data_IF_653381803618
#
_entry.id   IF_653381803618
#
_cell.length_a   1.000
_cell.length_b   1.000
_cell.length_c   1.000
_cell.angle_alpha   90.00
_cell.angle_beta   90.00
_cell.angle_gamma   90.00
#
_symmetry.space_group_name_H-M   'P 1'
#
loop_
_entity.id
_entity.type
_entity.pdbx_description
1 polymer ?
#
# COMPACT_ATOMS: atom_id res chain seq x y z
N UNK A 1 10.60 -23.62 61.31
CA UNK A 1 11.14 -24.90 61.33
C UNK A 1 10.09 -26.07 61.68
N UNK A 2 9.21 -26.75 60.83
CA UNK A 2 9.95 -27.54 60.12
C UNK A 2 9.24 -27.91 59.06
N UNK A 3 10.37 -28.28 58.01
CA UNK A 3 10.39 -28.72 56.62
C UNK A 3 9.75 -29.72 56.24
N UNK A 4 8.79 -30.11 54.88
CA UNK A 4 8.13 -31.10 54.55
C UNK A 4 8.15 -31.52 53.23
N UNK A 5 8.80 -32.25 52.89
CA UNK A 5 9.06 -33.60 51.91
C UNK A 5 8.42 -33.21 50.88
N UNK A 6 9.09 -33.38 49.66
CA UNK A 6 8.83 -33.99 48.09
C UNK A 6 8.01 -35.55 47.82
N UNK A 7 7.68 -35.95 47.38
CA UNK A 7 7.16 -36.79 47.10
C UNK A 7 6.72 -37.02 45.62
N UNK A 8 7.52 -37.89 44.97
CA UNK A 8 7.12 -37.95 43.26
C UNK A 8 6.27 -39.01 42.59
N UNK A 9 5.26 -38.68 41.74
CA UNK A 9 4.71 -39.86 41.20
C UNK A 9 5.74 -40.71 40.63
N UNK A 10 4.64 -41.61 40.13
CA UNK A 10 5.41 -42.82 39.14
C UNK A 10 4.57 -42.79 37.76
N UNK A 11 5.48 -43.06 36.88
CA UNK A 11 5.19 -43.72 35.46
C UNK A 11 4.52 -44.76 35.71
N UNK A 12 3.40 -45.71 34.94
CA UNK A 12 3.25 -46.88 34.73
C UNK A 12 2.29 -46.86 33.35
N UNK A 13 2.43 -47.13 31.93
CA UNK A 13 2.10 -47.80 31.19
C UNK A 13 1.34 -48.82 31.08
N UNK A 14 0.35 -49.06 30.41
CA UNK A 14 -0.77 -49.73 29.82
C UNK A 14 -2.20 -49.46 29.67
N UNK A 15 -2.71 -50.30 28.58
CA UNK A 15 -3.89 -49.88 27.82
C UNK A 15 -5.36 -50.04 28.56
N UNK A 16 -6.26 -49.46 28.14
CA UNK A 16 -7.85 -49.70 28.19
C UNK A 16 -8.51 -49.01 29.47
N UNK A 17 -9.22 -47.98 28.55
CA UNK A 17 -10.61 -48.01 29.47
C UNK A 17 -11.68 -46.82 29.29
N UNK A 18 -12.23 -45.85 28.80
CA UNK A 18 -13.02 -44.91 28.79
C UNK A 18 -13.91 -45.01 30.21
N UNK A 19 -13.65 -43.89 31.07
CA UNK A 19 -14.52 -43.37 31.74
C UNK A 19 -15.00 -41.94 31.87
N UNK A 20 -16.15 -41.69 31.91
CA UNK A 20 -17.16 -40.80 31.54
C UNK A 20 -16.36 -39.99 32.89
N UNK A 21 -16.07 -38.49 32.91
CA UNK A 21 -16.06 -37.71 34.32
C UNK A 21 -17.41 -36.58 34.05
N UNK A 22 -18.15 -36.99 34.84
CA UNK A 22 -19.38 -35.92 35.39
C UNK A 22 -19.23 -34.75 35.74
N UNK A 23 -19.71 -33.45 34.78
CA UNK A 23 -19.79 -31.97 34.77
C UNK A 23 -20.90 -31.82 36.44
N UNK A 24 -20.72 -31.10 37.39
CA UNK A 24 -20.98 -30.78 38.34
C UNK A 24 -22.08 -29.52 37.89
N UNK A 25 -23.51 -29.58 37.85
CA UNK A 25 -24.63 -28.35 37.82
C UNK A 25 -24.54 -27.69 38.94
N UNK A 26 -24.73 -26.32 38.41
CA UNK A 26 -24.83 -25.35 39.59
C UNK A 26 -26.65 -25.06 38.84
N UNK A 27 -27.27 -24.78 40.11
CA UNK A 27 -28.77 -24.43 39.94
C UNK A 27 -28.89 -23.15 39.78
N UNK A 28 -29.83 -22.72 38.64
CA UNK A 28 -30.45 -21.73 38.60
C UNK A 28 -31.34 -21.19 39.97
N UNK A 29 -31.22 -20.18 40.77
CA UNK A 29 -32.09 -19.37 41.48
C UNK A 29 -32.92 -18.10 40.54
N UNK A 30 -34.13 -18.34 40.33
CA UNK A 30 -34.94 -16.77 39.67
C UNK A 30 -35.30 -15.87 40.98
N UNK A 31 -34.94 -14.61 40.63
CA UNK A 31 -35.32 -13.40 41.33
C UNK A 31 -36.37 -12.12 40.57
N UNK A 32 -37.61 -12.44 40.77
CA UNK A 32 -38.30 -11.34 39.82
C UNK A 32 -38.30 -10.36 41.18
N UNK A 33 -38.07 -8.84 40.12
CA UNK A 33 -39.28 -8.36 41.04
C UNK A 33 -38.71 -6.66 39.85
N UNK A 34 -39.92 -6.37 39.33
CA UNK A 34 -40.57 -5.16 39.46
C UNK A 34 -39.91 -3.69 40.04
N UNK A 35 -40.35 -3.16 38.49
CA UNK A 35 -41.25 -1.44 38.66
C UNK A 35 -40.49 -0.55 39.30
N UNK A 36 -40.02 0.59 38.29
CA UNK A 36 -40.73 2.23 38.95
C UNK A 36 -40.30 2.60 37.42
N UNK A 37 -41.17 2.89 36.50
CA UNK A 37 -42.10 3.75 35.53
C UNK A 37 -41.37 5.67 36.05
N UNK A 38 -40.58 6.21 35.34
CA UNK A 38 -40.50 8.06 35.13
C UNK A 38 -40.60 7.89 34.07
N UNK A 39 -42.17 8.65 33.70
CA UNK A 39 -41.93 9.74 32.55
C UNK A 39 -41.83 10.96 32.60
N UNK A 40 -40.44 11.38 32.22
CA UNK A 40 -40.33 12.83 31.97
C UNK A 40 -40.83 13.41 30.61
N UNK A 41 -42.08 14.30 31.02
CA UNK A 41 -42.61 14.97 29.74
C UNK A 41 -41.97 16.00 29.38
N UNK A 42 -41.45 16.34 27.97
CA UNK A 42 -40.86 17.35 27.51
C UNK A 42 -41.82 17.97 26.76
N UNK A 43 -42.05 19.25 27.46
CA UNK A 43 -42.77 20.38 27.11
C UNK A 43 -42.76 20.88 25.63
N UNK A 44 -43.66 20.98 24.82
CA UNK A 44 -43.23 21.56 23.38
C UNK A 44 -43.13 23.07 23.84
N UNK A 45 -42.28 23.55 22.51
CA UNK A 45 -41.74 24.90 22.21
C UNK A 45 -42.91 25.39 20.28
N UNK A 46 -43.44 25.57 20.25
CA UNK A 46 -44.07 26.25 19.23
C UNK A 46 -43.73 27.36 18.45
N UNK A 47 -43.77 27.18 17.37
CA UNK A 47 -42.33 28.41 16.88
C UNK A 47 -43.49 29.39 16.52
N UNK A 48 -42.89 30.80 16.59
CA UNK A 48 -43.11 32.42 15.97
C UNK A 48 -42.67 32.79 14.81
N UNK A 49 -43.95 32.66 13.88
CA UNK A 49 -43.92 32.91 12.26
C UNK A 49 -43.61 34.43 12.32
N UNK A 50 -42.86 35.11 12.05
CA UNK A 50 -43.27 36.60 11.93
C UNK A 50 -42.92 37.17 10.35
N UNK A 51 -44.38 37.42 9.95
CA UNK A 51 -44.09 38.29 8.27
C UNK A 51 -43.72 39.50 8.57
N UNK A 52 -42.67 39.79 7.50
CA UNK A 52 -42.79 40.89 7.33
C UNK A 52 -42.49 41.58 5.64
N UNK A 53 -43.63 42.30 5.06
CA UNK A 53 -43.17 42.53 3.86
C UNK A 53 -42.83 43.78 3.88
N UNK A 54 -42.87 44.18 2.26
CA UNK A 54 -42.57 45.59 1.86
C UNK A 54 -41.15 46.22 1.87
N UNK A 55 -40.57 47.28 0.96
CA UNK A 55 -40.97 47.14 -0.27
C UNK A 55 -39.90 47.94 -1.15
N UNK A 56 -40.05 47.79 -2.34
CA UNK A 56 -39.87 48.62 -3.71
C UNK A 56 -38.73 49.64 -3.74
N UNK A 57 -37.68 49.63 -4.93
CA UNK A 57 -37.58 50.24 -5.98
C UNK A 57 -35.45 50.36 -6.28
N UNK A 58 -35.99 50.34 -7.38
CA UNK A 58 -34.62 50.91 -8.04
C UNK A 58 -34.27 50.29 -9.08
N UNK A 59 -34.32 50.63 -10.50
CA UNK A 59 -33.84 50.26 -11.64
C UNK A 59 -32.48 50.59 -11.93
N UNK A 60 -31.79 49.79 -12.32
CA UNK A 60 -30.33 49.74 -13.10
C UNK A 60 -29.87 48.73 -14.01
N UNK A 61 -30.24 48.65 -15.13
CA UNK A 61 -29.88 47.85 -16.01
C UNK A 61 -28.56 48.10 -16.87
N UNK A 62 -27.40 47.55 -16.24
CA UNK A 62 -26.11 47.39 -17.18
C UNK A 62 -26.08 46.30 -18.15
N UNK A 63 -25.86 45.91 -19.34
CA UNK A 63 -26.01 45.33 -20.06
C UNK A 63 -24.81 43.87 -19.64
N UNK A 64 -25.01 42.79 -19.21
CA UNK A 64 -23.68 41.84 -18.66
C UNK A 64 -23.48 41.23 -20.26
N UNK A 65 -22.57 41.61 -20.68
CA UNK A 65 -21.75 40.17 -22.03
C UNK A 65 -21.27 39.57 -20.98
N UNK A 66 -21.97 37.97 -22.26
CA UNK A 66 -21.94 36.71 -21.89
C UNK A 66 -20.44 36.26 -21.72
N UNK A 67 -19.85 36.00 -20.43
CA UNK A 67 -18.44 35.60 -20.27
C UNK A 67 -18.16 34.06 -21.30
N UNK A 68 -17.82 34.08 -21.98
CA UNK A 68 -17.55 33.03 -23.21
C UNK A 68 -17.07 31.75 -22.31
N UNK A 69 -17.93 30.89 -22.04
CA UNK A 69 -17.44 29.58 -21.88
C UNK A 69 -16.69 29.05 -22.05
N UNK A 70 -15.56 29.32 -21.52
CA UNK A 70 -14.00 28.22 -21.94
C UNK A 70 -14.80 27.08 -22.06
N UNK A 71 -15.07 26.70 -22.92
CA UNK A 71 -15.24 24.92 -23.67
C UNK A 71 -14.10 23.95 -23.05
N UNK A 72 -13.77 23.03 -22.23
CA UNK A 72 -12.96 22.63 -21.32
C UNK A 72 -12.67 21.38 -22.41
N UNK A 73 -11.50 21.65 -23.13
CA UNK A 73 -10.66 20.88 -23.72
C UNK A 73 -11.16 19.27 -23.75
N UNK A 74 -11.46 18.67 -24.32
CA UNK A 74 -11.70 16.75 -23.57
C UNK A 74 -10.20 16.63 -23.61
N UNK A 75 -10.30 15.99 -22.11
CA UNK A 75 -8.84 15.75 -22.26
C UNK A 75 -8.27 13.88 -23.13
N UNK A 76 -7.18 14.78 -23.59
CA UNK A 76 -6.70 13.29 -24.74
C UNK A 76 -6.32 12.20 -23.61
N UNK A 77 -7.21 11.54 -23.82
CA UNK A 77 -7.08 9.68 -23.49
C UNK A 77 -5.52 9.63 -24.04
N UNK A 78 -4.56 9.19 -23.14
CA UNK A 78 -3.37 8.71 -23.53
C UNK A 78 -3.92 7.95 -24.48
N UNK A 79 -2.75 8.10 -25.84
CA UNK A 79 -2.85 6.77 -26.51
C UNK A 79 -2.15 5.98 -26.08
N UNK A 80 -2.77 4.56 -26.55
CA UNK A 80 -1.67 3.36 -26.06
C UNK A 80 0.11 3.54 -26.74
N UNK A 81 1.05 3.79 -25.92
CA UNK A 81 2.18 3.20 -26.48
C UNK A 81 2.15 2.81 -27.31
N UNK A 82 2.98 3.45 -28.47
CA UNK A 82 3.13 2.11 -29.90
C UNK A 82 3.49 0.88 -28.91
N UNK A 83 2.95 0.31 -29.37
CA UNK A 83 3.44 -1.44 -28.72
C UNK A 83 5.02 -1.83 -29.73
N UNK A 84 6.18 -1.95 -28.71
CA UNK A 84 7.27 -2.07 -29.61
C UNK A 84 8.36 -1.12 -29.24
N UNK A 85 8.02 -0.92 -27.64
CA UNK A 85 9.13 0.03 -26.78
C UNK A 85 10.49 -0.23 -26.41
N UNK A 86 11.40 -0.21 -27.06
CA UNK A 86 12.97 -0.21 -26.35
C UNK A 86 13.15 -0.11 -25.13
N UNK A 87 12.15 0.53 -24.06
CA UNK A 87 12.13 1.67 -22.67
C UNK A 87 12.80 -0.25 -22.05
N UNK A 88 13.29 0.50 -20.87
CA UNK A 88 14.05 -0.56 -20.32
C UNK A 88 12.38 -1.13 -19.47
N UNK A 89 12.95 -2.02 -18.88
CA UNK A 89 11.96 -2.77 -18.10
C UNK A 89 11.90 -1.86 -16.86
N UNK A 90 10.53 -0.99 -16.06
CA UNK A 90 10.63 -0.76 -14.93
C UNK A 90 9.99 -1.59 -13.88
N UNK A 91 11.27 -1.73 -12.72
CA UNK A 91 10.69 -2.60 -11.68
C UNK A 91 10.31 -1.36 -10.62
N UNK A 92 9.18 -2.21 -10.06
CA UNK A 92 8.37 -1.78 -8.71
C UNK A 92 8.75 -2.19 -7.53
N UNK A 93 8.71 -2.01 -6.28
CA UNK A 93 8.82 -2.14 -5.02
C UNK A 93 7.47 -1.82 -4.69
N UNK A 94 7.00 -3.04 -3.79
CA UNK A 94 5.84 -2.57 -3.30
C UNK A 94 6.33 -3.30 -1.40
N UNK A 95 5.93 -2.26 -0.60
CA UNK A 95 6.79 -2.70 0.58
C UNK A 95 5.43 -2.78 1.57
N UNK A 96 5.38 -3.94 2.14
CA UNK A 96 4.51 -3.97 3.01
C UNK A 96 4.23 -3.29 4.67
N UNK A 97 3.55 -3.63 5.66
CA UNK A 97 3.49 -3.23 6.48
C UNK A 97 3.91 -3.73 7.84
N UNK A 98 4.39 -3.96 9.05
CA UNK A 98 5.30 -4.50 9.60
C UNK A 98 6.15 -3.70 10.85
N UNK A 99 5.82 -2.95 11.24
CA UNK A 99 6.08 -1.80 12.33
C UNK A 99 8.28 -1.79 11.96
N UNK A 100 8.54 -2.52 13.58
CA UNK A 100 10.04 -2.51 13.56
C UNK A 100 10.46 -3.37 12.73
N UNK A 101 9.70 -4.46 11.90
CA UNK A 101 10.24 -5.63 10.89
C UNK A 101 11.01 -4.65 9.39
N UNK A 102 10.07 -3.32 9.26
CA UNK A 102 10.18 -2.53 8.48
C UNK A 102 11.40 -2.23 7.90
N UNK A 103 12.38 -2.64 8.89
CA UNK A 103 14.13 -2.14 8.57
C UNK A 103 14.29 -3.19 7.52
N UNK A 104 14.28 -4.76 7.45
CA UNK A 104 14.13 -5.27 6.25
C UNK A 104 14.05 -5.06 4.63
N UNK A 105 13.22 -3.92 5.01
CA UNK A 105 13.17 -3.50 3.33
C UNK A 105 14.66 -2.71 2.89
N UNK A 106 15.19 -2.28 3.81
CA UNK A 106 16.12 -1.50 3.72
C UNK A 106 17.58 -2.74 3.27
N UNK A 107 17.74 -3.81 3.93
CA UNK A 107 18.31 -4.89 3.23
C UNK A 107 17.79 -5.38 1.59
N UNK A 108 16.40 -5.21 1.86
CA UNK A 108 16.02 -5.75 0.45
C UNK A 108 16.53 -4.54 -0.99
N UNK A 109 16.15 -3.62 -0.61
CA UNK A 109 16.53 -2.61 -1.45
C UNK A 109 18.46 -2.43 -1.64
N UNK A 110 19.30 -3.00 -0.65
CA UNK A 110 20.37 -2.82 -0.83
C UNK A 110 20.84 -3.84 -1.71
N UNK A 111 20.30 -5.36 -1.70
CA UNK A 111 20.75 -6.17 -2.51
C UNK A 111 20.28 -5.81 -3.98
N UNK A 112 18.98 -5.31 -4.04
CA UNK A 112 18.15 -4.87 -5.53
C UNK A 112 19.55 -4.02 -6.45
N UNK A 113 19.88 -3.05 -5.43
CA UNK A 113 20.75 -1.96 -6.37
C UNK A 113 21.55 -2.53 -6.27
N UNK A 114 22.89 -3.36 -5.41
CA UNK A 114 23.97 -3.91 -5.71
C UNK A 114 23.89 -5.13 -6.70
N UNK A 115 22.92 -5.31 -7.37
CA UNK A 115 22.39 -6.17 -8.51
C UNK A 115 22.25 -5.37 -9.84
N UNK A 116 22.27 -4.12 -10.03
CA UNK A 116 21.43 -2.92 -10.86
C UNK A 116 20.53 -3.03 -11.19
N UNK A 117 19.57 -3.74 -10.00
CA UNK A 117 17.91 -3.61 -10.20
C UNK A 117 17.29 -3.07 -9.32
N UNK A 118 17.55 -1.45 -9.54
CA UNK A 118 17.05 -0.67 -8.40
C UNK A 118 15.51 -0.17 -8.78
N UNK A 119 14.67 -0.31 -8.02
CA UNK A 119 13.46 0.19 -7.84
C UNK A 119 13.22 1.50 -8.85
N UNK A 120 12.55 1.64 -10.10
CA UNK A 120 11.86 2.30 -10.07
C UNK A 120 10.74 3.51 -9.94
N UNK A 121 9.74 2.73 -9.27
CA UNK A 121 8.62 3.01 -8.66
C UNK A 121 8.56 2.51 -7.31
N UNK A 122 7.91 2.66 -6.33
CA UNK A 122 7.40 2.72 -4.93
C UNK A 122 6.17 2.77 -4.59
N UNK A 123 5.99 1.92 -3.80
CA UNK A 123 4.22 1.90 -3.37
C UNK A 123 4.29 1.07 -1.97
N UNK A 124 4.25 1.45 -0.69
CA UNK A 124 4.18 1.42 0.94
C UNK A 124 3.09 1.33 1.76
N UNK A 125 3.00 0.58 2.64
CA UNK A 125 2.03 0.30 3.18
C UNK A 125 2.85 0.60 4.80
N UNK A 126 2.48 1.34 6.04
CA UNK A 126 2.57 1.32 7.17
C UNK A 126 4.38 1.66 7.24
N UNK A 127 5.11 0.92 7.53
CA UNK A 127 6.66 0.62 7.72
C UNK A 127 7.00 0.82 6.80
N UNK A 128 6.14 0.21 5.57
CA UNK A 128 6.76 -0.03 4.08
C UNK A 128 6.56 1.40 2.84
N UNK A 129 5.46 1.99 3.84
CA UNK A 129 5.48 3.77 3.26
C UNK A 129 6.85 4.67 4.35
N UNK A 130 7.02 4.34 5.14
CA UNK A 130 8.28 4.83 5.91
C UNK A 130 9.39 4.91 4.59
N UNK A 131 9.90 3.68 4.87
CA UNK A 131 10.77 3.22 4.04
C UNK A 131 11.20 3.38 2.52
N UNK A 132 9.86 3.50 2.00
CA UNK A 132 9.28 3.55 0.50
C UNK A 132 9.85 5.12 0.44
N UNK A 133 9.10 6.28 1.14
CA UNK A 133 9.24 7.55 0.94
C UNK A 133 10.75 7.89 0.86
N UNK A 134 11.10 7.13 2.58
CA UNK A 134 13.34 8.11 2.22
C UNK A 134 13.94 7.65 1.53
N UNK A 135 13.55 6.50 0.62
CA UNK A 135 13.98 5.79 -0.74
C UNK A 135 13.50 6.28 -1.76
N UNK A 136 12.15 6.59 -1.92
CA UNK A 136 11.63 7.75 -3.25
C UNK A 136 12.24 9.02 -3.22
N UNK A 137 12.54 9.79 -1.82
CA UNK A 137 13.35 11.33 -2.00
C UNK A 137 14.35 11.31 -2.74
N UNK A 138 15.59 10.21 -3.13
CA UNK A 138 16.36 9.75 -3.90
C UNK A 138 17.67 9.23 -2.67
N UNK A 139 17.56 8.58 -1.16
CA UNK A 139 18.38 8.08 -0.49
C UNK A 139 18.53 6.80 -1.31
N UNK A 140 19.68 6.71 -1.54
CA UNK A 140 20.22 4.91 -1.42
C UNK A 140 20.10 4.06 -0.49
N UNK A 141 20.51 2.42 -0.19
CA UNK A 141 20.54 2.03 0.60
C UNK A 141 21.66 1.64 1.35
N UNK A 142 22.53 2.45 1.59
CA UNK A 142 23.27 2.81 2.53
C UNK A 142 23.44 4.04 3.09
N UNK A 143 22.53 5.24 2.56
CA UNK A 143 22.31 6.55 3.12
C UNK A 143 20.65 5.89 4.24
N UNK A 144 19.87 5.12 3.53
CA UNK A 144 18.92 4.36 4.56
C UNK A 144 19.39 3.61 5.46
N UNK A 145 20.63 2.49 5.48
CA UNK A 145 21.00 2.22 6.95
C UNK A 145 21.32 3.05 7.92
N UNK A 146 22.16 3.95 7.23
CA UNK A 146 22.71 5.05 8.42
C UNK A 146 21.61 5.89 8.89
N UNK A 147 20.52 5.89 8.71
CA UNK A 147 19.58 7.20 8.78
C UNK A 147 18.80 6.27 10.13
N UNK A 148 18.49 4.54 9.51
CA UNK A 148 17.84 3.73 10.42
C UNK A 148 19.17 3.45 11.80
N UNK A 149 20.27 3.47 11.63
CA UNK A 149 21.32 3.02 12.63
C UNK A 149 21.30 4.31 13.80
N UNK A 150 21.35 5.49 13.28
CA UNK A 150 21.09 6.64 13.97
C UNK A 150 19.87 6.99 14.60
N UNK A 151 18.53 6.46 14.16
CA UNK A 151 17.24 6.60 14.81
C UNK A 151 17.16 6.29 16.27
N UNK A 152 17.17 7.86 16.56
CA UNK A 152 16.35 7.41 17.83
C UNK A 152 14.99 7.19 17.94
N UNK A 153 14.20 6.11 18.43
CA UNK A 153 12.89 5.74 18.76
C UNK A 153 12.30 6.83 19.31
N UNK A 154 12.90 7.68 20.32
CA UNK A 154 11.73 8.53 21.38
C UNK A 154 11.29 10.21 19.97
N UNK A 155 12.34 10.14 19.18
CA UNK A 155 12.08 10.78 18.03
C UNK A 155 10.97 10.55 16.92
N UNK A 156 10.07 9.80 16.91
CA UNK A 156 9.18 9.09 16.43
C UNK A 156 8.17 8.58 17.05
N UNK A 157 8.17 8.56 18.44
CA UNK A 157 7.25 8.52 19.39
C UNK A 157 6.65 9.29 20.20
N UNK A 158 5.27 10.00 19.84
CA UNK A 158 4.82 11.04 20.42
C UNK A 158 3.78 10.23 21.71
N UNK A 159 4.01 10.20 22.74
CA UNK A 159 3.68 9.26 23.61
C UNK A 159 3.17 10.45 24.51
N UNK A 160 1.91 10.92 23.84
CA UNK A 160 0.88 11.72 24.43
C UNK A 160 -0.32 10.80 24.94
N UNK A 161 -0.77 10.64 26.04
CA UNK A 161 -1.58 10.02 26.55
C UNK A 161 -2.77 11.18 26.27
N UNK A 162 -3.43 11.38 25.14
CA UNK A 162 -4.73 12.23 25.38
C UNK A 162 -6.29 11.35 26.04
N UNK A 163 -6.75 11.65 26.37
CA UNK A 163 -8.24 10.73 27.10
C UNK A 163 -8.05 9.49 26.64
N UNK A 164 -7.90 9.25 25.34
CA UNK A 164 -7.68 7.77 24.50
C UNK A 164 -6.62 6.91 24.54
N UNK A 165 -5.47 6.92 24.89
CA UNK A 165 -4.58 6.48 25.35
C UNK A 165 -3.49 6.58 24.49
N UNK A 166 -4.24 6.89 22.72
CA UNK A 166 -3.49 6.77 21.70
C UNK A 166 -2.28 7.94 21.26
N UNK A 167 -1.36 7.29 20.41
CA UNK A 167 -0.19 8.07 20.22
C UNK A 167 -0.69 9.07 19.13
N UNK A 168 -0.17 10.41 18.79
CA UNK A 168 -0.57 11.40 18.16
C UNK A 168 -0.02 10.71 16.25
N UNK A 169 0.81 10.80 16.59
CA UNK A 169 1.86 9.87 15.29
C UNK A 169 2.42 11.67 14.65
N UNK A 170 2.62 12.30 15.29
CA UNK A 170 2.75 13.86 14.96
C UNK A 170 4.69 13.56 14.61
N UNK A 171 5.13 13.09 15.42
CA UNK A 171 6.78 12.82 15.38
C UNK A 171 6.97 12.21 14.19
N UNK A 172 6.09 10.79 13.70
CA UNK A 172 6.64 10.33 12.67
C UNK A 172 6.44 11.34 11.24
N UNK A 173 5.21 12.23 11.29
CA UNK A 173 4.84 12.89 10.16
C UNK A 173 5.88 14.41 9.70
N UNK A 174 6.69 14.86 11.52
CA UNK A 174 7.58 15.78 11.36
C UNK A 174 9.16 15.19 11.10
N UNK A 175 9.15 13.78 11.28
CA UNK A 175 10.43 12.99 10.76
C UNK A 175 10.67 12.79 9.10
N UNK A 176 9.93 12.21 8.84
CA UNK A 176 9.58 12.17 7.28
C UNK A 176 9.53 13.07 6.40
N UNK A 177 8.85 14.22 6.49
CA UNK A 177 8.87 15.58 6.60
C UNK A 177 10.22 16.38 6.36
N UNK A 178 10.94 16.12 7.13
CA UNK A 178 12.61 16.64 7.54
C UNK A 178 13.44 15.33 6.78
N UNK A 179 13.28 14.04 6.72
CA UNK A 179 14.10 13.16 5.91
C UNK A 179 13.95 13.51 4.23
N UNK A 180 12.85 13.79 4.06
CA UNK A 180 12.54 14.34 2.50
C UNK A 180 12.46 15.84 2.42
N UNK A 181 13.15 16.47 3.11
CA UNK A 181 13.41 18.02 3.00
C UNK A 181 11.87 18.65 2.62
N UNK A 182 10.61 18.27 3.20
CA UNK A 182 9.55 18.96 3.07
C UNK A 182 8.86 18.53 1.68
N UNK A 183 9.37 17.99 0.72
CA UNK A 183 9.07 17.67 -0.50
C UNK A 183 7.65 17.02 -0.56
N UNK A 184 6.81 17.63 -1.73
CA UNK A 184 5.39 16.88 -1.57
C UNK A 184 6.12 15.31 -2.38
N UNK A 185 4.50 14.36 -2.09
CA UNK A 185 5.12 13.05 -2.53
C UNK A 185 4.90 12.95 -4.37
N UNK A 186 4.34 14.06 -4.99
CA UNK A 186 4.84 14.20 -6.28
C UNK A 186 6.16 14.71 -6.80
N UNK A 187 7.05 15.60 -5.62
CA UNK A 187 8.02 15.98 -6.31
C UNK A 187 9.33 15.06 -5.34
N UNK A 188 9.12 14.07 -5.32
CA UNK A 188 9.94 13.40 -4.75
C UNK A 188 11.11 12.57 -5.91
N UNK A 189 12.38 12.07 -5.98
CA UNK A 189 12.82 11.79 -7.21
C UNK A 189 12.64 10.28 -7.63
N UNK A 190 11.90 9.69 -7.15
CA UNK A 190 10.95 8.19 -7.76
C UNK A 190 9.52 8.09 -7.21
N UNK A 191 8.95 7.77 -8.44
CA UNK A 191 7.03 7.98 -8.38
C UNK A 191 7.20 6.79 -7.04
N UNK A 192 6.20 7.40 -6.12
CA UNK A 192 6.14 7.35 -5.11
C UNK A 192 4.36 7.20 -4.29
N UNK A 193 4.06 5.80 -3.91
CA UNK A 193 2.42 5.98 -3.27
C UNK A 193 2.97 5.48 -1.84
N UNK A 194 2.31 5.91 -1.10
CA UNK A 194 1.64 5.73 0.36
C UNK A 194 -0.04 5.17 0.36
N UNK A 195 0.27 4.11 0.71
CA UNK A 195 -0.95 3.58 0.89
C UNK A 195 -2.19 3.77 2.61
N UNK A 196 -2.93 4.17 2.65
CA UNK A 196 -4.25 3.96 3.83
C UNK A 196 -4.84 3.39 3.39
N UNK A 197 -6.11 3.25 4.61
CA UNK A 197 -7.77 2.61 4.74
C UNK A 197 -8.31 4.11 5.03
N UNK A 198 -9.26 3.73 4.24
CA UNK A 198 -10.17 5.43 4.59
C UNK A 198 -11.22 4.80 5.64
N UNK A 199 -11.51 5.58 7.03
CA UNK A 199 -11.77 4.92 7.94
C UNK A 199 -13.29 4.92 7.90
N UNK A 200 -14.20 5.90 7.38
CA UNK A 200 -15.61 5.94 7.06
C UNK A 200 -15.88 4.72 6.16
N UNK A 201 -15.76 4.25 5.55
CA UNK A 201 -16.12 3.17 4.22
C UNK A 201 -15.04 1.79 4.07
N UNK A 202 -13.70 1.60 4.60
CA UNK A 202 -12.77 0.46 4.53
C UNK A 202 -12.22 1.14 2.83
N UNK A 203 -12.47 2.13 2.23
CA UNK A 203 -11.64 2.42 0.36
C UNK A 203 -9.94 2.23 1.01
N UNK A 204 -9.73 1.64 0.41
CA UNK A 204 -8.29 1.13 0.17
C UNK A 204 -7.78 3.11 -0.79
N UNK A 205 -7.26 3.47 0.27
CA UNK A 205 -6.86 4.97 -0.46
C UNK A 205 -5.14 5.39 -1.28
N UNK A 206 -4.72 5.36 -1.98
CA UNK A 206 -3.61 5.46 -2.27
C UNK A 206 -3.16 7.03 -2.79
N UNK A 207 -2.34 7.45 -1.56
CA UNK A 207 -2.06 8.73 -1.70
C UNK A 207 -0.54 8.85 -2.75
N UNK A 208 -0.73 9.64 -3.69
CA UNK A 208 0.05 10.37 -4.96
C UNK A 208 0.53 11.48 -4.26
N UNK A 209 -0.21 12.72 -3.61
CA UNK A 209 0.39 13.97 -3.93
C UNK A 209 0.46 14.19 -2.66
N UNK A 210 0.43 15.35 -2.42
CA UNK A 210 0.48 16.38 -0.79
C UNK A 210 1.45 15.87 0.01
N UNK A 211 1.34 16.50 0.97
CA UNK A 211 2.25 16.12 2.15
C UNK A 211 2.49 14.82 2.02
N UNK A 212 4.00 14.41 2.33
CA UNK A 212 4.78 13.03 2.27
C UNK A 212 4.69 12.54 3.67
N UNK A 213 5.05 13.65 4.67
CA UNK A 213 4.70 12.96 6.06
C UNK A 213 3.46 12.74 6.68
N UNK A 214 2.33 13.55 6.62
CA UNK A 214 1.41 13.17 6.06
C UNK A 214 0.93 12.37 5.74
N UNK A 215 0.58 11.96 4.50
CA UNK A 215 0.56 10.98 4.03
C UNK A 215 1.08 9.20 4.39
N UNK A 216 2.29 9.38 4.91
CA UNK A 216 3.00 8.05 5.76
C UNK A 216 2.66 8.12 6.98
N UNK A 217 2.21 9.18 7.58
CA UNK A 217 1.33 9.04 8.84
C UNK A 217 0.10 8.62 8.91
N UNK A 218 -0.65 8.92 7.62
CA UNK A 218 -1.94 7.97 7.95
C UNK A 218 -1.80 6.53 7.77
N UNK A 219 -0.68 6.30 6.48
CA UNK A 219 -0.48 4.51 6.08
C UNK A 219 0.43 3.77 7.17
N UNK A 220 0.20 4.71 8.23
CA UNK A 220 1.57 3.92 9.25
C UNK A 220 0.18 4.03 11.43
N UNK A 221 -0.68 4.57 10.85
CA UNK A 221 -2.16 4.90 12.38
C UNK A 221 -2.79 3.68 12.08
N UNK A 222 -2.23 2.50 13.16
CA UNK A 222 -2.47 0.73 13.38
C UNK A 222 -3.37 1.78 14.48
N UNK A 223 -4.74 0.65 13.95
CA UNK A 223 -5.81 0.83 15.00
C UNK A 223 -5.51 0.86 16.45
N UNK A 224 -6.11 1.31 17.11
CA UNK A 224 -5.24 1.16 18.67
C UNK A 224 -4.24 1.31 19.22
N UNK A 225 -3.49 1.93 18.74
CA UNK A 225 -2.15 2.17 18.90
C UNK A 225 -1.90 4.07 18.66
N UNK A 226 -2.30 4.53 17.35
CA UNK A 226 -2.45 5.92 16.86
C UNK A 226 -3.65 6.07 16.58
N UNK A 227 -3.88 7.33 16.50
CA UNK A 227 -5.03 8.35 16.23
C UNK A 227 -5.68 8.35 14.92
N UNK A 228 -6.46 8.12 14.37
CA UNK A 228 -6.61 8.23 12.65
C UNK A 228 -6.29 9.66 12.78
N UNK A 229 -5.98 9.88 11.45
CA UNK A 229 -5.13 11.09 10.76
C UNK A 229 -6.39 11.53 9.87
N UNK A 230 -6.96 12.82 9.99
CA UNK A 230 -7.55 13.59 9.50
C UNK A 230 -7.22 14.28 8.15
N UNK A 231 -7.41 14.04 7.07
CA UNK A 231 -6.88 14.86 5.82
C UNK A 231 -8.47 15.46 5.02
N UNK A 232 -8.42 16.57 4.73
CA UNK A 232 -9.63 16.69 4.37
C UNK A 232 -10.90 16.37 5.07
N UNK A 233 -12.15 16.08 4.65
CA UNK A 233 -13.14 15.91 4.86
C UNK A 233 -13.11 13.99 6.03
N UNK A 234 -12.02 13.49 5.65
CA UNK A 234 -11.87 11.87 5.76
C UNK A 234 -11.18 11.73 6.67
N UNK A 235 -10.66 10.47 7.63
CA UNK A 235 -10.16 10.08 8.88
C UNK A 235 -9.55 8.69 7.97
N UNK A 236 -8.29 8.47 8.14
CA UNK A 236 -7.32 7.71 7.63
C UNK A 236 -6.76 6.46 8.65
N UNK A 237 -6.35 5.46 8.30
CA UNK A 237 -5.94 4.64 9.70
C UNK A 237 -5.05 3.96 8.85
N UNK A 238 -4.37 2.76 9.17
CA UNK A 238 -3.03 2.07 8.63
C UNK A 238 -3.49 1.30 7.23
N UNK A 239 -2.90 1.27 5.93
CA UNK A 239 -3.32 0.62 5.16
C UNK A 239 -3.12 -0.64 4.92
N UNK A 240 -2.61 -1.22 6.27
CA UNK A 240 -2.54 -2.57 6.35
C UNK A 240 -4.18 -3.26 6.93
N UNK A 241 -4.71 -2.62 6.96
CA UNK A 241 -5.81 -2.78 7.67
C UNK A 241 -7.26 -3.23 5.70
N UNK A 242 -6.64 -2.64 4.74
CA UNK A 242 -6.96 -3.08 3.61
C UNK A 242 -6.25 -3.71 2.28
N UNK A 243 -4.76 -3.36 2.10
CA UNK A 243 -4.07 -3.44 1.61
C UNK A 243 -2.45 -3.87 2.11
N UNK A 244 -1.87 -4.34 2.89
CA UNK A 244 -0.77 -5.09 3.70
C UNK A 244 0.40 -4.69 3.05
N UNK A 245 0.12 -5.26 1.67
CA UNK A 245 0.96 -5.25 0.73
C UNK A 245 1.13 -5.05 -0.86
N UNK A 246 1.29 -3.40 -0.78
CA UNK A 246 0.49 -2.88 -1.70
C UNK A 246 0.87 -2.80 -3.38
N UNK A 247 0.71 -3.83 -3.94
CA UNK A 247 1.47 -4.90 -5.12
C UNK A 247 0.74 -3.89 -6.35
N UNK A 248 -0.89 -3.78 -6.13
CA UNK A 248 -1.82 -3.11 -7.47
C UNK A 248 -1.14 -2.23 -7.52
N UNK A 249 -1.14 -0.77 -6.10
CA UNK A 249 -0.37 0.29 -6.24
C UNK A 249 0.91 0.64 -7.02
N UNK A 250 1.75 -0.45 -6.58
CA UNK A 250 3.17 -0.65 -7.74
C UNK A 250 2.81 -0.61 -9.08
N UNK A 251 1.96 -1.33 -9.63
CA UNK A 251 1.09 -2.05 -10.71
C UNK A 251 1.20 -0.21 -11.69
N UNK A 252 0.16 -0.10 -10.81
CA UNK A 252 -0.62 1.37 -11.08
C UNK A 252 0.17 2.69 -11.76
N UNK A 253 1.39 2.84 -10.34
CA UNK A 253 2.52 3.45 -10.81
C UNK A 253 3.14 2.89 -12.47
N UNK A 254 2.70 2.07 -12.79
CA UNK A 254 3.66 1.65 -14.29
C UNK A 254 4.66 0.89 -14.10
N UNK A 255 4.78 -0.05 -12.69
CA UNK A 255 5.88 -1.13 -12.67
C UNK A 255 5.42 -2.13 -13.91
N UNK A 256 6.77 -2.54 -14.60
CA UNK A 256 6.25 -3.92 -15.30
C UNK A 256 6.53 -5.27 -14.70
N UNK A 257 7.30 -5.27 -13.97
CA UNK A 257 7.98 -6.33 -12.71
C UNK A 257 7.83 -6.07 -11.22
N UNK A 258 6.46 -5.97 -10.55
CA UNK A 258 6.41 -5.98 -9.43
C UNK A 258 6.93 -6.82 -8.17
N UNK A 259 7.80 -6.31 -7.23
CA UNK A 259 8.74 -7.17 -6.08
C UNK A 259 8.17 -6.77 -4.90
N UNK A 260 7.30 -8.08 -4.78
CA UNK A 260 6.33 -7.68 -3.09
C UNK A 260 7.67 -7.94 -2.23
N UNK A 261 7.82 -6.94 -1.27
CA UNK A 261 8.37 -7.59 0.17
C UNK A 261 7.71 -7.79 1.61
N UNK A 262 7.14 -9.03 1.74
CA UNK A 262 6.04 -9.26 2.79
C UNK A 262 6.76 -9.60 4.08
N UNK A 263 6.86 -8.70 5.24
CA UNK A 263 6.96 -8.51 6.75
C UNK A 263 6.12 -8.78 7.30
N UNK A 264 4.97 -9.26 7.08
CA UNK A 264 3.72 -9.15 7.80
C UNK A 264 3.78 -10.18 9.07
N UNK A 265 2.95 -9.81 10.12
CA UNK A 265 2.60 -10.55 11.27
C UNK A 265 2.04 -11.79 10.92
N UNK A 266 2.35 -13.06 11.50
CA UNK A 266 1.26 -13.94 11.58
C UNK A 266 0.47 -13.81 13.27
N UNK A 267 -0.57 -14.69 12.84
CA UNK A 267 -1.17 -14.99 14.12
C UNK A 267 -0.60 -16.00 14.71
N UNK A 268 -0.24 -15.85 15.95
CA UNK A 268 0.40 -15.86 17.30
C UNK A 268 0.17 -17.53 17.35
N UNK A 269 -0.56 -18.33 16.79
CA UNK A 269 -1.33 -19.75 17.48
C UNK A 269 -2.18 -19.78 18.97
N UNK A 270 -2.26 -18.58 19.68
CA UNK A 270 -2.66 -18.84 20.91
C UNK A 270 -3.54 -17.14 20.93
N UNK A 271 -4.92 -17.18 21.74
CA UNK A 271 -5.71 -16.16 21.67
C UNK A 271 -4.65 -14.85 22.83
N UNK A 272 -4.42 -13.80 22.54
CA UNK A 272 -4.37 -12.88 23.35
C UNK A 272 -5.20 -13.04 24.56
N UNK A 273 -4.60 -11.87 26.09
CA UNK A 273 -5.16 -12.06 27.06
C UNK A 273 -6.13 -10.89 27.18
N UNK A 274 -5.86 -9.64 26.37
CA UNK A 274 -6.14 -8.32 26.43
C UNK A 274 -6.69 -7.91 25.41
N UNK A 275 -7.60 -6.61 25.83
CA UNK A 275 -8.16 -5.89 24.47
C UNK A 275 -7.20 -5.93 23.75
N UNK A 276 -6.00 -4.77 23.43
CA UNK A 276 -5.49 -3.90 22.35
C UNK A 276 -4.68 -5.49 21.56
N UNK A 277 -4.11 -6.21 22.47
CA UNK A 277 -3.49 -7.86 21.76
C UNK A 277 -4.79 -8.75 20.82
N UNK A 278 -6.18 -8.58 21.35
CA UNK A 278 -7.09 -9.22 20.60
C UNK A 278 -7.30 -8.65 19.17
N UNK A 279 -7.72 -7.05 19.55
CA UNK A 279 -7.60 -6.20 18.14
C UNK A 279 -6.41 -6.16 16.98
N UNK A 280 -4.76 -6.72 17.46
CA UNK A 280 -3.72 -5.90 16.60
C UNK A 280 -3.89 -7.71 16.35
N UNK A 281 -3.83 -8.95 16.42
CA UNK A 281 -4.19 -10.21 16.34
C UNK A 281 -5.25 -10.05 15.14
N UNK A 282 -6.66 -9.66 15.67
CA UNK A 282 -7.71 -9.48 14.90
C UNK A 282 -7.06 -9.30 13.21
N UNK A 283 -6.64 -7.92 13.38
CA UNK A 283 -5.41 -7.40 12.34
C UNK A 283 -4.73 -7.96 11.44
N UNK A 284 -3.66 -8.69 12.17
CA UNK A 284 -2.65 -9.50 11.51
C UNK A 284 -3.91 -10.67 10.94
N UNK A 285 -4.19 -11.23 11.21
CA UNK A 285 -5.40 -12.36 10.33
C UNK A 285 -5.64 -11.73 9.19
N UNK A 286 -6.59 -10.99 9.75
CA UNK A 286 -7.48 -10.12 8.16
C UNK A 286 -6.26 -9.94 7.13
N UNK A 287 -4.89 -9.10 8.11
CA UNK A 287 -3.91 -8.82 6.60
C UNK A 287 -3.25 -9.45 6.27
N UNK A 288 -3.13 -11.15 7.17
CA UNK A 288 -2.68 -12.04 6.63
C UNK A 288 -3.00 -13.08 5.26
N UNK A 289 -4.72 -12.35 5.30
CA UNK A 289 -5.81 -13.42 3.90
C UNK A 289 -5.58 -12.43 2.88
N UNK A 290 -5.81 -11.31 3.54
CA UNK A 290 -5.56 -9.77 2.33
C UNK A 290 -3.96 -10.17 1.51
N UNK A 291 -3.26 -9.92 2.34
CA UNK A 291 -1.58 -10.11 1.73
C UNK A 291 -1.67 -11.30 1.02
N UNK A 292 -2.10 -12.39 1.05
CA UNK A 292 -1.94 -13.54 0.41
C UNK A 292 -2.47 -13.53 -1.30
N UNK A 293 -3.30 -12.71 -1.08
CA UNK A 293 -4.44 -11.95 -2.46
C UNK A 293 -3.58 -11.05 -2.91
N UNK A 294 -3.10 -10.12 -2.32
CA UNK A 294 -1.94 -9.00 -3.45
C UNK A 294 -1.21 -10.00 -3.44
N UNK A 295 0.09 -10.85 -3.11
CA UNK A 295 0.96 -11.44 -3.31
C UNK A 295 1.37 -12.18 -3.99
N UNK A 296 -0.21 -12.83 -4.92
CA UNK A 296 -0.25 -13.77 -6.38
C UNK A 296 -0.35 -12.56 -7.25
N UNK A 297 -0.25 -11.42 -7.04
CA UNK A 297 -0.49 -10.63 -8.20
C UNK A 297 1.26 -9.91 -8.70
N UNK A 298 1.99 -10.00 -7.24
CA UNK A 298 3.21 -9.93 -7.75
C UNK A 298 4.19 -11.09 -8.70
N UNK A 299 4.88 -10.05 -9.19
CA UNK A 299 5.85 -11.19 -9.88
C UNK A 299 6.71 -11.94 -9.33
N UNK A 300 7.59 -11.39 -8.35
CA UNK A 300 8.33 -11.94 -7.29
C UNK A 300 8.07 -11.46 -6.12
N UNK A 301 7.94 -12.47 -4.97
CA UNK A 301 7.61 -12.05 -3.64
C UNK A 301 8.93 -12.52 -2.50
N UNK A 302 9.47 -11.78 -2.01
CA UNK A 302 10.63 -11.91 -0.85
C UNK A 302 10.10 -11.64 0.16
N UNK A 303 10.34 -12.30 0.93
CA UNK A 303 9.75 -12.62 2.40
C UNK A 303 11.24 -13.05 3.81
N UNK A 304 11.45 -11.64 3.59
CA UNK A 304 12.72 -11.78 5.41
C UNK A 304 12.28 -12.75 6.49
N UNK A 305 13.09 -13.30 6.75
CA UNK A 305 12.42 -13.87 8.03
C UNK A 305 12.42 -13.38 9.58
N UNK A 306 11.94 -12.47 9.50
CA UNK A 306 11.75 -11.13 10.56
C UNK A 306 10.24 -11.30 11.46
N UNK A 307 9.92 -12.47 11.49
CA UNK A 307 8.71 -13.44 12.04
C UNK A 307 8.81 -13.02 13.98
N UNK A 308 10.39 -13.19 14.05
CA UNK A 308 10.60 -13.48 15.86
C UNK A 308 10.71 -12.11 16.16
N UNK A 309 10.82 -10.86 15.22
CA UNK A 309 10.85 -9.32 15.62
C UNK A 309 9.20 -8.97 15.98
N UNK A 310 9.81 -8.20 17.28
CA UNK A 310 8.84 -7.90 18.19
C UNK A 310 8.03 -6.49 17.24
N UNK A 311 6.84 -6.25 17.06
CA UNK A 311 6.45 -5.33 16.60
C UNK A 311 7.07 -3.61 17.04
N UNK A 312 7.48 -3.72 18.26
CA UNK A 312 8.01 -2.72 19.06
C UNK A 312 9.21 -2.26 19.26
N UNK A 313 9.98 -3.57 18.32
CA UNK A 313 12.05 -3.62 18.82
C UNK A 313 12.14 -3.36 17.96
N UNK A 314 12.75 -2.14 18.10
CA UNK A 314 13.55 -1.24 17.33
C UNK A 314 15.30 -1.65 17.55
N UNK A 315 15.39 -2.22 18.44
CA UNK A 315 17.03 -3.08 18.82
C UNK A 315 17.31 -3.97 18.04
N UNK A 316 16.65 -5.00 17.12
CA UNK A 316 16.65 -5.65 16.19
C UNK A 316 17.20 -5.05 14.71
N UNK A 317 17.20 -3.80 14.41
CA UNK A 317 17.15 -3.19 13.47
C UNK A 317 18.12 -3.89 12.11
N UNK A 318 19.31 -4.45 12.78
CA UNK A 318 20.67 -4.55 12.52
C UNK A 318 20.24 -6.15 11.60
N UNK A 319 19.55 -6.94 12.95
CA UNK A 319 19.40 -8.28 12.24
C UNK A 319 18.21 -8.33 10.99
N UNK A 320 17.01 -7.18 11.39
CA UNK A 320 16.19 -6.98 10.32
C UNK A 320 16.72 -6.84 8.81
N UNK A 321 17.83 -5.76 8.92
CA UNK A 321 18.41 -5.36 7.66
C UNK A 321 19.03 -6.74 6.86
N UNK A 322 19.50 -7.31 7.83
CA UNK A 322 20.36 -8.70 7.36
C UNK A 322 19.44 -9.60 6.81
N UNK A 323 18.63 -9.80 7.46
CA UNK A 323 17.40 -10.61 6.85
C UNK A 323 16.53 -10.32 5.79
N UNK A 324 16.69 -9.33 5.41
CA UNK A 324 16.35 -8.51 4.17
C UNK A 324 18.03 -8.79 3.11
N UNK A 325 18.53 -8.93 3.23
CA UNK A 325 19.39 -8.71 2.58
C UNK A 325 19.90 -10.59 2.11
N UNK A 326 19.83 -11.53 2.75
CA UNK A 326 20.06 -12.49 2.65
C UNK A 326 18.42 -13.27 1.93
N UNK A 327 17.22 -12.78 2.00
CA UNK A 327 15.83 -13.04 1.28
C UNK A 327 15.80 -12.39 -0.06
N UNK A 328 16.57 -11.41 -0.15
CA UNK A 328 16.67 -10.63 -1.43
C UNK A 328 17.87 -11.55 -2.33
N UNK A 329 18.74 -11.79 -1.58
CA UNK A 329 19.89 -12.43 -2.26
C UNK A 329 19.34 -13.94 -3.04
N UNK A 330 18.59 -14.54 -2.20
CA UNK A 330 17.68 -16.18 -2.11
C UNK A 330 16.66 -16.17 -3.47
N UNK A 331 16.08 -14.43 -3.47
CA UNK A 331 15.27 -14.25 -4.88
C UNK A 331 15.88 -13.47 -5.90
N UNK A 332 16.99 -13.47 -5.84
CA UNK A 332 17.69 -12.46 -6.61
C UNK A 332 17.72 -13.66 -8.54
N UNK A 333 17.71 -14.93 -8.30
CA UNK A 333 17.59 -15.52 -9.78
C UNK A 333 16.29 -15.16 -10.07
N UNK A 334 15.12 -15.48 -9.68
CA UNK A 334 13.84 -15.27 -10.03
C UNK A 334 13.50 -14.08 -10.42
N UNK A 335 14.50 -12.78 -10.15
CA UNK A 335 13.72 -11.60 -10.15
C UNK A 335 14.64 -11.49 -11.90
N UNK A 336 15.95 -11.89 -12.00
CA UNK A 336 16.58 -11.78 -13.38
C UNK A 336 15.88 -12.46 -14.35
N UNK A 337 15.18 -13.94 -13.57
CA UNK A 337 14.66 -14.63 -14.90
C UNK A 337 13.41 -14.14 -15.33
N UNK A 338 12.85 -13.19 -14.86
CA UNK A 338 11.37 -12.83 -14.31
C UNK A 338 11.49 -11.36 -15.48
N UNK A 339 12.71 -10.66 -15.05
CA UNK A 339 12.88 -9.28 -16.27
C UNK A 339 13.70 -10.01 -17.63
N UNK A 340 14.20 -10.93 -17.54
CA UNK A 340 14.61 -11.65 -18.95
C UNK A 340 13.83 -12.12 -19.90
N UNK A 341 12.56 -12.84 -19.00
CA UNK A 341 11.53 -13.11 -19.59
C UNK A 341 10.86 -11.67 -20.05
N UNK A 342 10.49 -10.82 -19.79
CA UNK A 342 10.01 -9.99 -20.00
C UNK A 342 10.58 -9.26 -21.06
N UNK A 343 11.95 -9.11 -20.96
CA UNK A 343 12.60 -8.27 -22.04
C UNK A 343 12.59 -9.20 -23.46
N UNK A 344 12.53 -10.33 -23.69
CA UNK A 344 12.49 -11.43 -24.85
C UNK A 344 11.41 -11.02 -25.39
N UNK A 345 10.30 -11.42 -24.32
CA UNK A 345 9.05 -10.70 -24.99
C UNK A 345 8.68 -9.78 -25.37
N UNK A 346 8.96 -8.40 -25.08
CA UNK A 346 9.36 -7.25 -25.91
C UNK A 346 10.01 -7.11 -26.99
N UNK A 347 11.30 -7.83 -26.68
CA UNK A 347 12.25 -7.91 -28.50
C UNK A 347 11.17 -8.52 -29.39
N UNK A 348 10.39 -9.84 -28.84
CA UNK A 348 9.86 -10.41 -29.71
C UNK A 348 8.72 -9.63 -30.32
N UNK A 349 7.96 -9.02 -29.77
CA UNK A 349 6.82 -8.50 -30.40
C UNK A 349 6.72 -7.10 -31.15
N UNK A 350 8.24 -6.70 -31.05
CA UNK A 350 8.96 -5.36 -31.63
C UNK A 350 9.14 -5.62 -32.61
N UNK A 351 9.64 -7.18 -33.36
CA UNK A 351 10.31 -8.20 -33.96
C UNK A 351 8.88 -8.29 -35.33
N UNK A 352 8.07 -8.52 -34.65
CA UNK A 352 6.85 -8.75 -34.97
C UNK A 352 5.94 -7.42 -35.70
N UNK A 353 6.45 -6.84 -34.70
CA UNK A 353 5.49 -5.46 -34.83
C UNK A 353 6.10 -4.35 -36.56
N UNK A 354 7.26 -5.16 -36.38
CA UNK A 354 8.58 -4.15 -37.36
C UNK A 354 7.65 -5.49 -38.69
N UNK A 355 7.67 -6.29 -38.83
CA UNK A 355 7.71 -7.34 -39.79
C UNK A 355 6.21 -7.26 -40.08
N UNK A 356 4.99 -6.99 -39.37
CA UNK A 356 3.94 -6.47 -40.15
C UNK A 356 3.83 -4.87 -40.45
N UNK A 357 4.40 -4.21 -39.98
CA UNK A 357 4.97 -2.54 -40.19
C UNK A 357 5.18 -2.84 -41.87
N UNK A 358 6.68 -3.75 -42.35
CA UNK A 358 7.00 -4.01 -43.55
C UNK A 358 6.28 -4.16 -44.51
N UNK A 359 5.32 -5.48 -44.42
CA UNK A 359 4.61 -6.24 -45.16
C UNK A 359 3.32 -5.22 -45.62
N UNK A 360 3.03 -4.19 -44.64
CA UNK A 360 1.95 -3.40 -45.23
C UNK A 360 1.78 -2.60 -45.62
N UNK A 361 3.15 -1.87 -45.45
CA UNK A 361 4.08 -1.19 -46.33
C UNK A 361 3.87 -1.86 -47.87
N UNK A 362 4.74 -2.59 -48.10
CA UNK A 362 4.59 -3.34 -49.18
C UNK A 362 3.67 -3.72 -50.06
N UNK A 363 2.34 -3.75 -49.55
CA UNK A 363 1.43 -3.76 -49.48
C UNK A 363 0.76 -3.27 -50.02
N UNK A 364 0.52 -1.91 -49.25
CA UNK A 364 0.41 -0.52 -49.69
C UNK A 364 0.86 -0.12 -51.40
N UNK A 365 2.26 0.12 -51.21
CA UNK A 365 3.07 0.34 -52.27
C UNK A 365 2.30 -0.69 -54.03
N UNK A 366 2.28 -1.72 -53.74
CA UNK A 366 1.36 -2.82 -54.86
C UNK A 366 0.26 -1.89 -54.93
N UNK A 367 -0.29 -1.74 -54.54
CA UNK A 367 -2.03 -1.29 -54.22
C UNK A 367 -1.98 -0.05 -54.97
N UNK A 368 -1.02 1.12 -54.87
CA UNK A 368 -0.64 2.29 -55.53
C UNK A 368 -0.42 2.31 -56.60
N UNK A 369 0.73 1.39 -56.91
CA UNK A 369 1.58 1.46 -58.41
C UNK A 369 0.14 0.37 -58.78
N UNK A 370 -0.88 -0.18 -58.73
CA UNK A 370 -1.63 -0.91 -59.70
C UNK A 370 -2.56 0.11 -60.19
N UNK A 371 -3.26 0.89 -58.73
CA UNK A 371 -4.06 1.86 -58.98
C UNK A 371 -3.56 3.06 -60.49
N UNK A 372 -2.21 3.48 -60.67
CA UNK A 372 -1.62 3.84 -61.47
C UNK A 372 -1.19 3.27 -63.01
N UNK A 373 -0.96 2.17 -62.79
CA UNK A 373 -0.91 1.51 -64.24
C UNK A 373 -2.60 1.62 -64.45
N UNK A 374 -3.21 1.27 -64.21
CA UNK A 374 -4.93 1.46 -64.80
C UNK A 374 -5.25 3.28 -65.37
N UNK A 375 -4.63 3.58 -64.15
CA UNK A 375 -4.72 5.41 -64.60
C UNK A 375 -3.72 5.61 -65.92
N UNK A 376 -2.75 5.32 -65.99
CA UNK A 376 -1.51 6.00 -67.13
C UNK A 376 -1.24 4.75 -68.47
N UNK A 377 -2.21 3.62 -67.76
CA UNK A 377 -2.28 2.68 -69.73
C UNK A 377 -0.72 2.17 -70.38
N UNK A 378 0.30 2.64 -69.18
CA UNK A 378 1.78 2.35 -69.62
C UNK A 378 1.97 1.01 -68.74
N UNK A 379 2.44 0.03 -69.84
CA UNK A 379 3.05 -1.82 -69.53
C UNK A 379 4.74 -1.31 -69.31
N UNK A 380 4.97 -1.45 -68.46
CA UNK A 380 6.57 -1.61 -67.95
C UNK A 380 7.48 -0.79 -66.78
N UNK A 381 7.16 -0.24 -65.65
CA UNK A 381 7.30 0.37 -64.46
C UNK A 381 8.18 -1.16 -63.76
N UNK A 382 9.30 -1.11 -63.19
CA UNK A 382 9.84 -1.77 -62.68
C UNK A 382 9.43 -2.22 -61.23
N UNK A 383 9.36 -3.55 -60.90
CA UNK A 383 8.27 -4.01 -60.18
C UNK A 383 9.26 -3.84 -58.80
N UNK A 384 10.45 -3.43 -58.16
CA UNK A 384 10.84 -3.28 -57.04
C UNK A 384 10.04 -2.42 -56.07
N UNK A 385 9.10 -2.68 -55.40
CA UNK A 385 8.88 -2.36 -53.79
C UNK A 385 9.40 -2.76 -53.03
N UNK A 386 10.73 -2.72 -52.96
CA UNK A 386 11.66 -3.08 -51.68
C UNK A 386 12.27 -2.13 -50.93
N UNK A 387 11.41 -2.18 -49.87
CA UNK A 387 12.02 -1.22 -48.75
C UNK A 387 13.47 -1.23 -48.70
N UNK A 388 13.71 0.05 -49.03
CA UNK A 388 15.67 0.68 -48.10
C UNK A 388 15.99 -0.24 -46.91
#
# INVERSE_FOLDING_TARGET
MPRGSRVPCPVRRGPGTFRRCHTPSFPMTAGLSSSLSRRARIRGWRPIVALGLAALAGCGSAPRTPAAATSAAPSTAASPAPAGSSAPIRIGIALGGGAAKGFAHIGVIKMLEANGLAPAVVAGTSAGSVVGALYASGMNAFELQQKAVALDEASIRDLQFSSGGLVLGQKLEDYVNAQVHNKPLEQLAKPFVAVATRLEDGERTVFARGNTGQAVRASSSVPGVFQPVAIGKYHYVDGGVVSPVPVDAARQLGADVVIAVDISSKARGRAPGDLLGTVGQSIAIMGQKLGHAELARADVTIRPAVLDIGAADFTQRANAILEGEKAALAAMPRIKERVAQLQAQRAQAAQQAQAQAAQARQKSCLEQRSSWRKLAGVAGLDDSCTAP
#
